data_IF_506283821337
#
_entry.id   IF_506283821337
#
_cell.length_a   1.000
_cell.length_b   1.000
_cell.length_c   1.000
_cell.angle_alpha   90.00
_cell.angle_beta   90.00
_cell.angle_gamma   90.00
#
_symmetry.space_group_name_H-M   'P 1'
#
loop_
_entity.id
_entity.type
_entity.pdbx_description
1 polymer ?
#
# COMPACT_ATOMS: atom_id res chain seq x y z
N UNK A 1 7.84 9.34 19.91
CA UNK A 1 6.71 9.50 18.89
C UNK A 1 6.60 8.59 17.92
N UNK A 2 5.48 7.79 18.25
CA UNK A 2 5.24 6.52 17.01
C UNK A 2 5.20 6.76 15.56
N UNK A 3 6.20 5.60 14.99
CA UNK A 3 5.52 5.49 13.52
C UNK A 3 4.31 4.97 13.03
N UNK A 4 3.44 5.69 12.05
CA UNK A 4 2.62 4.39 11.21
C UNK A 4 3.14 3.76 10.49
N UNK A 5 2.55 2.70 10.29
CA UNK A 5 2.64 1.64 8.90
C UNK A 5 1.34 0.98 8.24
N UNK A 6 1.57 1.32 7.09
CA UNK A 6 0.60 1.24 6.04
C UNK A 6 0.84 -0.27 5.04
N UNK A 7 -0.34 -1.17 6.30
CA UNK A 7 0.27 -2.37 5.05
C UNK A 7 -1.09 -3.00 4.34
N UNK A 8 -0.60 -2.83 2.89
CA UNK A 8 -1.55 -3.36 1.97
C UNK A 8 -1.60 -5.13 1.78
N UNK A 9 -2.43 -6.01 1.79
CA UNK A 9 -2.54 -7.07 1.60
C UNK A 9 -3.92 -7.06 0.42
N UNK A 10 -2.98 -7.98 -0.70
CA UNK A 10 -4.09 -7.76 -2.01
C UNK A 10 -4.66 -9.21 -1.54
N UNK A 11 -6.25 -9.34 -2.25
CA UNK A 11 -6.63 -10.76 -1.91
C UNK A 11 -7.04 -11.02 -3.84
N UNK A 12 -7.01 -10.38 -4.81
CA UNK A 12 -6.95 -10.83 -6.30
C UNK A 12 -6.67 -9.70 -6.99
N UNK A 13 -5.62 -9.91 -8.27
CA UNK A 13 -5.56 -8.91 -9.06
C UNK A 13 -5.90 -9.55 -10.38
N UNK A 14 -6.55 -9.05 -11.11
CA UNK A 14 -7.69 -8.62 -12.09
C UNK A 14 -6.49 -7.87 -12.99
N UNK A 15 -6.21 -7.44 -13.76
CA UNK A 15 -5.39 -6.43 -14.20
C UNK A 15 -3.84 -6.08 -14.03
N UNK A 16 -2.63 -6.96 -14.16
CA UNK A 16 -1.64 -6.58 -13.51
C UNK A 16 -0.85 -5.03 -14.46
N UNK A 17 -1.44 -5.21 -15.57
CA UNK A 17 -0.77 -3.96 -16.60
C UNK A 17 -1.61 -2.44 -15.86
N UNK A 18 -2.16 -2.74 -15.28
CA UNK A 18 -3.19 -1.35 -14.77
C UNK A 18 -2.98 -1.29 -13.30
N UNK A 19 -2.56 -2.40 -12.33
CA UNK A 19 -1.65 -2.13 -11.14
C UNK A 19 -0.52 -1.92 -11.69
N UNK A 20 0.46 -1.90 -12.57
CA UNK A 20 1.66 -1.75 -12.53
C UNK A 20 1.39 -0.05 -12.55
N UNK A 21 0.93 0.62 -13.70
CA UNK A 21 0.18 1.61 -14.22
C UNK A 21 -0.12 2.96 -12.36
N UNK A 22 -0.94 2.05 -11.83
CA UNK A 22 -0.91 2.21 -10.45
C UNK A 22 0.23 2.33 -9.41
N UNK A 23 0.93 1.54 -9.42
CA UNK A 23 2.00 1.66 -8.61
C UNK A 23 3.40 2.83 -9.02
N UNK A 24 3.40 2.89 -10.40
CA UNK A 24 4.31 3.85 -10.98
C UNK A 24 3.76 5.94 -10.06
N UNK A 25 2.65 5.45 -9.95
CA UNK A 25 2.05 6.55 -9.15
C UNK A 25 2.06 6.94 -7.45
N UNK A 26 1.84 5.85 -7.77
CA UNK A 26 1.19 5.51 -5.92
C UNK A 26 2.37 5.64 -5.37
N UNK A 27 3.85 5.13 -6.13
CA UNK A 27 5.06 5.23 -5.26
C UNK A 27 5.29 6.76 -5.22
N UNK A 28 5.50 7.79 -6.23
CA UNK A 28 5.84 8.72 -6.10
C UNK A 28 4.86 9.84 -5.02
N UNK A 29 3.42 9.52 -5.08
CA UNK A 29 2.66 9.94 -4.13
C UNK A 29 2.82 9.65 -2.55
N UNK A 30 3.16 8.24 -2.29
CA UNK A 30 3.68 8.41 -1.23
C UNK A 30 4.34 8.83 -0.86
N UNK A 31 5.81 8.30 -1.71
CA UNK A 31 7.07 9.10 -1.35
C UNK A 31 6.69 10.65 -0.99
N UNK A 32 5.88 11.26 -1.77
CA UNK A 32 5.86 12.91 -1.62
C UNK A 32 5.29 13.10 -0.01
N UNK A 33 4.33 12.14 0.36
CA UNK A 33 3.56 12.27 1.57
C UNK A 33 4.34 11.87 2.95
N UNK A 34 5.73 11.18 2.66
CA UNK A 34 6.27 10.78 3.91
C UNK A 34 6.53 9.62 3.80
N UNK A 35 6.01 8.59 2.49
CA UNK A 35 6.16 6.99 3.11
C UNK A 35 7.53 6.63 2.75
N UNK A 36 8.30 5.76 3.28
CA UNK A 36 9.01 4.82 2.93
C UNK A 36 8.82 3.49 2.60
N UNK A 37 8.75 2.31 1.54
CA UNK A 37 8.48 1.24 1.17
C UNK A 37 9.07 0.23 1.97
N UNK A 38 9.21 -0.45 3.04
CA UNK A 38 9.95 -1.10 3.62
C UNK A 38 9.84 -2.69 3.18
N UNK A 39 8.96 -3.40 2.38
CA UNK A 39 8.44 -4.41 2.03
C UNK A 39 7.78 -4.42 1.14
N UNK A 40 7.78 -5.27 -0.08
CA UNK A 40 7.20 -5.36 -0.77
C UNK A 40 6.85 -6.35 -2.13
N UNK A 41 6.54 -7.51 -2.40
CA UNK A 41 5.94 -8.65 -3.16
C UNK A 41 5.37 -9.65 -2.30
N UNK A 42 5.54 -10.60 -2.86
CA UNK A 42 4.97 -12.05 -2.18
C UNK A 42 5.78 -12.53 -1.30
N UNK A 43 4.88 -12.92 0.16
CA UNK A 43 5.71 -13.44 1.23
C UNK A 43 6.66 -14.47 1.14
N UNK A 44 7.41 -14.44 2.04
CA UNK A 44 8.98 -15.01 1.75
C UNK A 44 7.96 -16.53 2.18
N UNK A 45 7.47 -16.52 3.28
CA UNK A 45 6.83 -17.84 4.09
C UNK A 45 5.38 -17.37 4.68
N UNK A 46 4.79 -18.31 4.32
CA UNK A 46 3.26 -18.52 5.09
C UNK A 46 3.41 -19.41 6.13
N UNK A 47 3.60 -19.05 7.40
CA UNK A 47 3.14 -19.50 8.46
C UNK A 47 1.66 -19.96 9.04
N UNK A 48 0.76 -19.33 9.02
CA UNK A 48 -0.36 -19.31 9.06
C UNK A 48 -1.14 -18.71 7.68
N UNK A 49 -2.37 -19.17 7.45
CA UNK A 49 -2.90 -18.66 6.10
C UNK A 49 -3.16 -19.64 5.25
N UNK A 50 -4.29 -18.90 4.57
CA UNK A 50 -4.86 -19.92 3.50
C UNK A 50 -3.83 -20.09 2.08
N UNK A 51 -3.34 -19.18 1.42
CA UNK A 51 -2.38 -18.38 0.60
C UNK A 51 -1.78 -17.61 0.45
N UNK A 52 -0.43 -17.54 0.21
CA UNK A 52 0.49 -16.73 -0.28
C UNK A 52 -0.05 -15.17 -1.23
N UNK A 53 -0.38 -13.41 -0.62
CA UNK A 53 -0.73 -13.08 -1.76
C UNK A 53 0.78 -11.68 -1.56
N UNK A 54 0.45 -10.86 -2.81
CA UNK A 54 0.89 -9.52 -2.65
C UNK A 54 1.20 -9.09 -1.02
N UNK A 55 1.87 -8.76 -0.98
CA UNK A 55 1.77 -7.70 0.64
C UNK A 55 2.71 -6.55 0.51
N UNK A 56 2.39 -5.13 0.97
CA UNK A 56 3.69 -4.12 1.02
C UNK A 56 3.16 -3.41 2.11
N UNK A 57 4.67 -3.02 2.82
CA UNK A 57 4.25 -2.32 3.83
C UNK A 57 5.50 -1.05 3.80
N UNK A 58 4.64 0.29 4.48
CA UNK A 58 5.21 0.92 4.12
C UNK A 58 5.15 1.75 5.89
N UNK A 59 5.96 3.00 5.88
CA UNK A 59 6.33 3.24 7.25
C UNK A 59 6.13 4.72 6.68
N UNK A 60 5.87 5.40 7.47
CA UNK A 60 4.91 6.65 7.64
C UNK A 60 5.19 7.56 9.32
N UNK A 61 5.65 8.80 9.25
CA UNK A 61 6.13 9.38 10.57
C UNK A 61 5.20 8.89 11.46
N UNK A 62 4.40 8.82 11.70
CA UNK A 62 3.24 8.36 12.29
C UNK A 62 1.83 7.77 11.45
N UNK A 63 1.42 7.20 12.46
CA UNK A 63 -0.57 6.76 11.57
C UNK A 63 -0.80 8.11 10.93
N UNK A 64 -1.15 9.03 11.57
CA UNK A 64 -2.00 9.84 10.85
C UNK A 64 -1.38 10.75 9.67
N UNK A 65 -0.51 10.55 9.77
CA UNK A 65 0.89 11.02 8.01
C UNK A 65 -0.05 9.78 7.25
N UNK A 66 -0.10 8.71 6.97
CA UNK A 66 -0.42 7.10 6.58
C UNK A 66 -1.86 7.86 6.35
N UNK A 67 -2.71 8.05 6.84
CA UNK A 67 -4.47 8.42 6.49
C UNK A 67 -4.16 9.62 5.19
N UNK A 68 -3.28 10.69 6.16
CA UNK A 68 -3.10 11.77 5.06
C UNK A 68 -2.79 11.38 3.65
N UNK A 69 -1.80 10.66 3.63
CA UNK A 69 -1.49 10.36 2.05
C UNK A 69 -2.50 9.73 1.55
N UNK A 70 -3.09 8.68 1.84
CA UNK A 70 -4.54 7.81 1.39
C UNK A 70 -5.44 9.21 0.87
N UNK A 71 -5.12 10.13 1.78
CA UNK A 71 -6.50 11.04 1.40
C UNK A 71 -5.86 12.23 0.24
N UNK A 72 -4.62 12.39 0.21
CA UNK A 72 -4.01 13.45 -1.10
C UNK A 72 -4.10 13.48 -2.25
N UNK A 73 -4.45 14.23 -3.06
CA UNK A 73 -4.91 14.69 -4.48
C UNK A 73 -4.11 13.69 -5.38
N UNK A 74 -2.63 13.50 -4.96
CA UNK A 74 -1.37 12.58 -5.53
C UNK A 74 -2.19 11.16 -5.89
N UNK A 75 -2.47 10.57 -4.17
CA UNK A 75 -2.77 9.63 -4.29
C UNK A 75 -4.13 9.08 -4.64
N UNK A 76 -5.03 9.76 -4.70
CA UNK A 76 -6.20 9.67 -4.92
C UNK A 76 -6.22 9.67 -6.51
N UNK A 77 -5.52 10.42 -7.71
CA UNK A 77 -5.09 10.45 -9.01
C UNK A 77 -4.36 8.52 -9.07
N UNK A 78 -3.73 8.06 -8.33
CA UNK A 78 -3.22 6.79 -8.40
C UNK A 78 -4.43 5.94 -8.23
N UNK A 79 -5.51 6.20 -7.45
CA UNK A 79 -6.43 5.18 -7.23
C UNK A 79 -7.23 5.29 -8.26
N UNK A 80 -7.41 6.63 -9.24
CA UNK A 80 -8.36 6.23 -10.32
C UNK A 80 -7.81 5.60 -11.45
N UNK A 81 -6.49 5.36 -11.55
CA UNK A 81 -5.60 4.44 -12.38
C UNK A 81 -6.33 3.25 -11.72
N UNK A 82 -5.92 2.96 -10.95
CA UNK A 82 -6.08 1.45 -10.21
C UNK A 82 -7.69 0.82 -10.88
N UNK A 83 -8.45 1.52 -10.10
CA UNK A 83 -9.97 1.21 -10.36
C UNK A 83 -10.17 0.12 -9.59
N UNK A 84 -10.88 -0.67 -10.59
CA UNK A 84 -11.09 -2.27 -10.28
C UNK A 84 -10.53 -3.08 -10.45
N UNK A 85 -8.94 -2.92 -11.02
CA UNK A 85 -7.88 -4.29 -11.25
C UNK A 85 -7.70 -4.87 -10.08
N UNK A 86 -7.74 -4.46 -8.67
CA UNK A 86 -7.61 -5.06 -7.71
C UNK A 86 -7.95 -5.31 -6.75
N UNK A 87 -8.12 -6.24 -6.07
CA UNK A 87 -9.32 -6.71 -4.71
C UNK A 87 -8.09 -6.28 -3.39
N UNK A 88 -8.21 -5.87 -2.23
CA UNK A 88 -7.27 -5.82 -1.35
C UNK A 88 -7.81 -5.12 -0.19
N UNK A 89 -6.86 -5.55 1.39
CA UNK A 89 -6.98 -4.44 2.26
C UNK A 89 -5.82 -3.75 2.61
N UNK A 90 -6.57 -2.78 2.84
CA UNK A 90 -5.41 -1.23 3.42
C UNK A 90 -5.33 -1.41 4.99
N UNK A 91 -4.44 -1.31 5.61
CA UNK A 91 -4.36 -1.11 7.41
C UNK A 91 -3.51 -0.05 7.64
N UNK A 92 -4.03 0.70 8.41
CA UNK A 92 -3.13 1.54 9.08
C UNK A 92 -2.64 0.72 10.41
N UNK A 93 -1.44 0.79 11.11
CA UNK A 93 -1.18 0.51 12.53
C UNK A 93 -0.48 1.57 12.87
N UNK A 94 -0.25 1.91 14.27
CA UNK A 94 0.94 3.01 15.55
C UNK A 94 1.70 2.02 15.56
N UNK A 95 3.14 1.75 14.94
CA UNK A 95 4.13 1.63 15.75
C UNK A 95 4.36 1.84 17.00
N UNK A 96 4.62 0.74 18.09
CA UNK A 96 5.00 1.14 19.32
C UNK A 96 6.02 1.70 19.85
#
# INVERSE_FOLDING_TARGET
MSKGYWLAIYRAVHDADQLAAYAAKASTAIAANGGVFLSRGMPEAMLEGDEATRTVLIEFPSAEAAVTAYNSADYRDALAVLGDAAEREIRVLTGL
#
